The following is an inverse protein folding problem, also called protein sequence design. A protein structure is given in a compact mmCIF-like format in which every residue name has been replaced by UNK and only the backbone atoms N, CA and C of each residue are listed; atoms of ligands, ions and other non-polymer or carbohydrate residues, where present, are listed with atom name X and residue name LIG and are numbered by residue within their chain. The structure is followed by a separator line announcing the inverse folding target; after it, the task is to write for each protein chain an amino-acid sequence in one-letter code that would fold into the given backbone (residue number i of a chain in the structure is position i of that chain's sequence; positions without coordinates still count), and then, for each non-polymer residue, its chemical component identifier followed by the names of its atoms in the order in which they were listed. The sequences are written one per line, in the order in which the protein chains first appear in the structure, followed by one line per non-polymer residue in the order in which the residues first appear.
data_IF_640179030533
#
_entry.id   IF_640179030533
#
_cell.length_a   1.000
_cell.length_b   1.000
_cell.length_c   1.000
_cell.angle_alpha   90.00
_cell.angle_beta   90.00
_cell.angle_gamma   90.00
#
_symmetry.space_group_name_H-M   'P 1'
#
loop_
_entity.id
_entity.type
_entity.pdbx_description
1 polymer ?
#
# COMPACT_ATOMS: atom_id res chain seq x y z
N UNK A 1 -6.64 5.81 -6.94
CA UNK A 1 -5.77 7.21 -6.12
C UNK A 1 -4.72 6.11 -6.07
N UNK A 2 -3.27 6.45 -5.48
CA UNK A 2 -2.07 5.85 -5.24
C UNK A 2 -2.02 6.13 -3.54
N UNK A 3 -1.70 5.51 -2.05
CA UNK A 3 -2.32 6.06 -0.71
C UNK A 3 -0.66 6.60 -1.01
N UNK A 4 0.49 6.30 -0.91
CA UNK A 4 1.73 6.89 -0.45
C UNK A 4 2.87 6.67 -1.62
N UNK A 5 2.99 6.95 -2.55
CA UNK A 5 4.55 6.86 -2.93
C UNK A 5 5.95 6.60 -2.29
N UNK A 6 6.57 5.16 -2.29
CA UNK A 6 7.56 4.73 -1.21
C UNK A 6 7.75 5.39 -0.13
N UNK A 7 6.93 4.72 0.73
CA UNK A 7 7.24 4.31 2.01
C UNK A 7 8.29 3.75 2.52
N UNK A 8 8.70 4.20 3.75
CA UNK A 8 10.65 4.14 3.84
C UNK A 8 10.68 4.34 5.42
N UNK A 9 12.13 3.81 5.57
CA UNK A 9 12.30 4.61 7.31
C UNK A 9 11.41 4.03 8.17
N UNK A 10 11.38 4.98 9.36
CA UNK A 10 10.47 4.83 10.31
C UNK A 10 8.91 4.45 9.42
N UNK A 11 8.67 4.55 8.46
CA UNK A 11 7.44 4.08 8.08
C UNK A 11 7.44 2.95 7.92
N UNK A 12 8.58 2.26 7.58
CA UNK A 12 8.35 0.51 7.46
C UNK A 12 7.76 0.00 8.57
N UNK A 13 8.00 0.12 9.42
CA UNK A 13 7.64 -0.43 11.07
C UNK A 13 6.26 -0.62 10.82
N UNK A 14 5.67 0.42 10.83
CA UNK A 14 4.49 1.04 11.12
C UNK A 14 3.37 0.78 9.45
N UNK A 15 3.91 0.75 8.39
CA UNK A 15 3.19 0.84 7.32
C UNK A 15 1.88 -0.30 7.26
N UNK A 16 2.47 -1.21 7.34
CA UNK A 16 1.13 -2.13 7.35
C UNK A 16 -0.04 -1.88 8.24
N UNK A 17 0.21 -1.50 9.43
CA UNK A 17 -0.80 -1.51 10.55
C UNK A 17 -2.01 -0.33 10.03
N UNK A 18 -1.23 0.95 9.27
CA UNK A 18 -1.61 2.33 8.94
C UNK A 18 -2.77 1.92 7.51
N UNK A 19 -2.53 0.97 7.11
CA UNK A 19 -3.27 1.02 5.53
C UNK A 19 -4.73 0.15 5.59
N UNK A 20 -5.19 -0.63 6.29
CA UNK A 20 -6.63 -0.69 6.59
C UNK A 20 -7.32 0.83 7.49
N UNK A 21 -6.56 1.92 8.02
CA UNK A 21 -6.83 3.38 8.29
C UNK A 21 -6.51 4.11 7.00
N UNK A 22 -6.02 4.14 6.56
CA UNK A 22 -5.69 5.00 5.42
C UNK A 22 -7.19 4.55 3.99
N UNK A 23 -7.40 3.12 3.95
CA UNK A 23 -8.42 2.03 3.20
C UNK A 23 -9.45 3.19 3.64
N UNK A 24 -9.96 2.94 4.67
CA UNK A 24 -11.28 3.43 5.23
C UNK A 24 -11.62 4.71 5.32
N UNK A 25 -10.46 5.55 5.62
CA UNK A 25 -10.63 7.11 5.14
C UNK A 25 -10.98 7.39 3.47
N UNK A 26 -10.51 6.53 2.46
CA UNK A 26 -10.75 6.83 1.15
C UNK A 26 -12.02 6.08 0.88
N UNK A 27 -12.22 5.14 1.38
CA UNK A 27 -13.71 4.41 1.19
C UNK A 27 -14.64 5.15 1.62
N UNK A 28 -15.00 5.93 2.55
CA UNK A 28 -15.71 6.54 3.20
C UNK A 28 -16.53 7.45 1.86
N UNK A 29 -16.09 7.58 1.34
CA UNK A 29 -16.46 9.26 -0.16
C UNK A 29 -16.22 8.39 -1.39
N UNK A 30 -15.12 7.15 -1.38
CA UNK A 30 -15.04 6.42 -2.74
C UNK A 30 -14.65 5.07 -2.35
N UNK A 31 -16.04 4.33 -2.25
CA UNK A 31 -16.34 3.34 -1.93
C UNK A 31 -15.66 2.11 -3.02
N UNK A 32 -15.81 2.20 -4.39
CA UNK A 32 -15.29 1.23 -5.14
C UNK A 32 -14.56 1.76 -6.18
N UNK A 33 -13.65 2.90 -5.76
CA UNK A 33 -12.62 3.55 -6.92
C UNK A 33 -11.22 3.02 -6.56
N UNK A 34 -10.72 2.08 -7.09
CA UNK A 34 -9.34 1.30 -7.33
C UNK A 34 -8.17 2.51 -6.38
N UNK A 35 -7.49 1.46 -5.55
CA UNK A 35 -6.58 2.39 -4.74
C UNK A 35 -5.09 1.26 -5.04
N UNK A 36 -4.57 2.42 -5.32
CA UNK A 36 -2.75 1.50 -5.29
C UNK A 36 -2.00 2.04 -4.32
N UNK A 37 -1.63 0.52 -4.09
CA UNK A 37 -0.91 0.63 -2.85
C UNK A 37 0.30 -0.58 -2.90
N UNK A 38 1.80 0.34 -2.58
CA UNK A 38 2.71 -0.90 -2.70
C UNK A 38 3.60 -1.02 -1.40
N UNK A 39 4.72 -1.87 -1.23
CA UNK A 39 4.99 -2.57 -0.07
C UNK A 39 6.41 -1.09 0.22
N UNK A 40 6.41 -1.38 2.10
CA UNK A 40 7.51 -0.14 2.44
C UNK A 40 9.15 -0.38 1.84
N UNK A 41 9.64 0.14 2.17
CA UNK A 41 11.24 -0.01 1.69
C UNK A 41 11.53 0.81 0.50
N UNK A 42 10.61 1.76 -0.01
CA UNK A 42 10.76 2.51 -1.61
C UNK A 42 9.76 1.94 -2.38
N UNK A 43 8.33 0.83 -2.31
CA UNK A 43 8.13 0.07 -2.66
C UNK A 43 8.42 -1.20 -3.46
N UNK A 44 9.59 -1.56 -2.82
CA UNK A 44 10.53 -2.69 -2.99
C UNK A 44 10.06 -3.99 -3.37
N UNK A 45 10.35 -4.56 -4.71
CA UNK A 45 9.68 -5.57 -5.18
C UNK A 45 10.21 -6.97 -4.02
N UNK A 46 11.21 -6.78 -3.31
CA UNK A 46 12.24 -7.34 -2.30
C UNK A 46 11.21 -7.49 -0.95
N UNK A 47 9.83 -6.91 -0.76
CA UNK A 47 9.12 -6.49 0.40
C UNK A 47 7.78 -6.70 0.06
N UNK A 48 7.11 -7.54 -1.75
CA UNK A 48 5.80 -7.46 -1.72
C UNK A 48 4.99 -8.54 -0.46
N UNK A 49 6.11 -9.34 -0.06
CA UNK A 49 5.66 -11.39 0.36
C UNK A 49 5.36 -10.30 1.46
N UNK A 50 5.98 -9.28 2.38
CA UNK A 50 5.37 -8.75 3.45
C UNK A 50 4.42 -7.77 3.86
N UNK A 51 3.91 -7.74 2.43
CA UNK A 51 2.42 -6.46 2.43
C UNK A 51 1.35 -6.93 2.74
N UNK A 52 0.60 -6.86 3.83
CA UNK A 52 -0.63 -7.10 4.32
C UNK A 52 -1.80 -6.19 3.91
N UNK A 53 -2.66 -6.53 2.98
CA UNK A 53 -4.02 -5.84 2.60
C UNK A 53 -5.32 -6.55 3.33
N UNK A 54 -6.10 -5.95 3.42
CA UNK A 54 -7.58 -6.28 3.64
C UNK A 54 -8.10 -6.93 2.73
N UNK A 55 -8.34 -8.58 3.11
CA UNK A 55 -8.91 -9.60 2.07
C UNK A 55 -10.29 -9.50 1.59
N UNK A 56 -10.79 -8.49 2.23
CA UNK A 56 -12.46 -8.04 1.95
C UNK A 56 -12.32 -6.83 0.92
N UNK A 57 -11.26 -5.61 0.89
CA UNK A 57 -10.77 -5.12 -0.13
C UNK A 57 -11.00 -5.47 -1.75
N UNK A 58 -11.53 -5.78 -2.64
CA UNK A 58 -11.73 -6.19 -3.94
C UNK A 58 -11.03 -4.93 -4.53
N UNK A 59 -11.19 -3.90 -4.59
CA UNK A 59 -10.73 -2.68 -5.14
C UNK A 59 -9.46 -2.28 -4.75
N UNK A 60 -8.80 -3.22 -4.76
CA UNK A 60 -6.77 -2.52 -4.46
C UNK A 60 -5.79 -2.97 -5.87
N UNK A 61 -5.07 -2.71 -6.25
CA UNK A 61 -3.71 -2.79 -7.19
C UNK A 61 -2.95 -2.88 -6.76
N UNK A 62 -2.00 -3.71 -6.71
CA UNK A 62 -0.67 -3.81 -6.11
C UNK A 62 0.13 -3.02 -7.18
N UNK A 63 1.37 -2.42 -6.48
CA UNK A 63 2.44 -1.88 -7.46
C UNK A 63 3.92 -2.03 -6.79
N UNK A 64 5.21 -2.03 -7.17
CA UNK A 64 6.12 -1.97 -6.69
C UNK A 64 7.19 -1.00 -7.93
N UNK A 65 8.15 -0.46 -7.34
CA UNK A 65 9.53 -0.12 -7.93
C UNK A 65 10.72 -0.82 -8.72
N UNK A 66 10.85 -0.87 -9.81
CA UNK A 66 11.57 -1.76 -10.00
C UNK A 66 13.28 -1.10 -10.63
N UNK A 67 14.15 -0.61 -9.96
CA UNK A 67 15.16 0.04 -10.73
C UNK A 67 16.91 -0.66 -10.24
N UNK A 68 16.49 -1.78 -9.90
CA UNK A 68 17.49 -2.83 -10.19
C UNK A 68 18.14 -2.73 -11.50
N UNK A 69 19.62 -2.97 -11.52
CA UNK A 69 20.39 -3.48 -12.72
C UNK A 69 19.94 -4.34 -13.49
#
# INVERSE_FOLDING_TARGET
YELLNEPSRKLDDVWNAWIPDLLATVRATNPSRNVIIGPGQWNSLHRLADLKLPKADRHLIVTFHYYNP
#
